data_IF_413319419382
#
_entry.id   IF_413319419382
#
_cell.length_a   1.000
_cell.length_b   1.000
_cell.length_c   1.000
_cell.angle_alpha   90.00
_cell.angle_beta   90.00
_cell.angle_gamma   90.00
#
_symmetry.space_group_name_H-M   'P 1'
#
loop_
_entity.id
_entity.type
_entity.pdbx_description
1 polymer ?
#
# COMPACT_ATOMS: atom_id res chain seq x y z
N UNK A 1 -0.15 23.77 -4.74
CA UNK A 1 0.21 22.41 -4.71
C UNK A 1 -0.16 21.39 -5.21
N UNK A 2 0.40 20.27 -5.22
CA UNK A 2 -0.27 19.21 -5.75
C UNK A 2 0.81 18.34 -5.22
N UNK A 3 0.21 16.86 -4.87
CA UNK A 3 0.15 16.12 -4.28
C UNK A 3 0.75 14.36 -4.89
N UNK A 4 1.59 14.24 -5.34
CA UNK A 4 2.46 12.77 -6.37
C UNK A 4 2.73 11.56 -5.60
N UNK A 5 2.71 11.56 -4.42
CA UNK A 5 2.63 10.41 -3.74
C UNK A 5 1.87 10.57 -2.48
N UNK A 6 1.42 9.32 -2.60
CA UNK A 6 1.20 9.03 -0.85
C UNK A 6 1.51 7.50 -0.51
N UNK A 7 2.14 7.56 0.71
CA UNK A 7 2.81 6.08 1.17
C UNK A 7 1.44 5.99 2.43
N UNK A 8 0.90 4.72 2.76
CA UNK A 8 -0.15 4.32 3.53
C UNK A 8 0.14 2.48 3.78
N UNK A 9 0.20 2.46 5.08
CA UNK A 9 0.21 0.97 5.61
C UNK A 9 -0.75 0.69 5.48
N UNK A 10 -0.89 -0.69 5.15
CA UNK A 10 -2.50 -1.66 5.20
C UNK A 10 -2.35 -3.25 5.49
N UNK A 11 -3.23 -3.51 6.04
CA UNK A 11 -3.23 -4.77 6.66
C UNK A 11 -3.15 -5.72 6.09
N UNK A 12 -3.83 -6.11 4.74
CA UNK A 12 -4.18 -6.57 4.28
C UNK A 12 -3.56 -6.48 2.03
N UNK A 13 -2.28 -6.22 2.48
CA UNK A 13 -1.23 -5.94 0.91
C UNK A 13 -2.01 -6.29 -0.45
N UNK A 14 -2.55 -7.21 -0.38
CA UNK A 14 -3.04 -8.18 -2.27
C UNK A 14 -4.59 -7.35 -2.27
N UNK A 15 -5.22 -7.41 -1.14
CA UNK A 15 -7.01 -6.94 -0.92
C UNK A 15 -6.81 -5.62 -1.47
N UNK A 16 -5.89 -4.43 -0.99
CA UNK A 16 -5.85 -3.17 -1.19
C UNK A 16 -5.02 -3.01 -2.71
N UNK A 17 -4.70 -3.93 -3.15
CA UNK A 17 -4.05 -3.64 -4.22
C UNK A 17 -4.94 -3.83 -5.33
N UNK A 18 -6.01 -5.33 -5.16
CA UNK A 18 -7.06 -4.98 -5.84
C UNK A 18 -7.91 -3.86 -5.72
N UNK A 19 -8.03 -3.71 -4.53
CA UNK A 19 -9.17 -2.50 -4.42
C UNK A 19 -8.93 -1.38 -5.54
N UNK A 20 -7.85 -0.94 -5.60
CA UNK A 20 -7.00 0.10 -6.51
C UNK A 20 -7.23 -0.64 -7.83
N UNK A 21 -7.19 -1.43 -8.10
CA UNK A 21 -7.02 -1.79 -9.46
C UNK A 21 -8.40 -2.53 -10.09
N UNK A 22 -9.46 -2.02 -9.44
CA UNK A 22 -10.66 -2.84 -9.61
C UNK A 22 -11.70 -1.14 -9.71
N UNK A 23 -11.49 -0.45 -8.52
CA UNK A 23 -12.32 0.42 -8.54
C UNK A 23 -11.84 1.71 -9.23
N UNK A 24 -10.42 1.80 -9.74
CA UNK A 24 -10.06 3.02 -10.08
C UNK A 24 -9.31 2.71 -11.30
N UNK A 25 -9.14 3.56 -12.08
CA UNK A 25 -8.02 3.55 -13.52
C UNK A 25 -6.52 3.57 -13.21
N UNK A 26 -6.35 2.59 -12.85
CA UNK A 26 -4.61 2.27 -12.30
C UNK A 26 -4.24 1.23 -12.65
N UNK A 27 -2.39 1.05 -12.71
CA UNK A 27 -1.74 0.04 -12.53
C UNK A 27 -0.70 0.15 -11.52
N UNK A 28 -0.34 -1.57 -11.37
CA UNK A 28 0.08 -1.74 -10.23
C UNK A 28 1.77 -2.21 -11.03
N UNK A 29 3.09 -1.64 -10.02
CA UNK A 29 3.87 -2.32 -10.21
C UNK A 29 4.42 -3.53 -9.70
N UNK A 30 5.30 -4.35 -9.86
CA UNK A 30 5.80 -5.49 -9.08
C UNK A 30 6.08 -5.22 -7.72
N UNK A 31 5.73 -6.35 -7.03
CA UNK A 31 5.53 -6.80 -5.66
C UNK A 31 7.49 -5.88 -5.18
N UNK A 32 7.58 -5.22 -4.11
CA UNK A 32 8.69 -5.34 -3.61
C UNK A 32 8.71 -5.96 -1.87
N UNK A 33 9.59 -6.65 -2.02
CA UNK A 33 9.53 -7.64 -0.96
C UNK A 33 11.16 -7.70 -0.49
N UNK A 34 10.87 -7.16 1.06
CA UNK A 34 12.67 -7.26 1.49
C UNK A 34 12.22 -8.55 2.91
N UNK A 35 12.82 -9.50 2.49
CA UNK A 35 12.95 -10.51 2.92
C UNK A 35 13.22 -10.78 4.60
N UNK A 36 14.13 -9.85 4.85
CA UNK A 36 14.56 -9.86 6.45
C UNK A 36 14.01 -8.96 7.39
N UNK A 37 13.22 -7.89 6.55
CA UNK A 37 12.20 -7.02 7.60
C UNK A 37 10.54 -7.78 7.53
N UNK A 38 10.39 -8.51 6.41
CA UNK A 38 8.74 -8.82 6.27
C UNK A 38 8.53 -7.55 5.39
N UNK A 39 9.03 -6.63 5.34
CA UNK A 39 8.26 -5.20 4.41
C UNK A 39 7.86 -5.83 2.86
N UNK A 40 7.07 -5.43 2.76
CA UNK A 40 6.52 -5.37 1.43
C UNK A 40 5.58 -4.25 0.89
N UNK A 41 5.50 -4.11 -0.85
CA UNK A 41 4.93 -2.25 -1.28
C UNK A 41 4.75 -2.99 -2.23
N UNK A 42 3.68 -1.87 -2.95
CA UNK A 42 3.28 -1.77 -4.36
C UNK A 42 2.98 -0.12 -4.51
N UNK A 43 3.32 -0.12 -5.97
CA UNK A 43 3.05 1.47 -6.43
C UNK A 43 1.79 1.27 -6.91
N UNK A 44 1.09 1.79 -6.53
CA UNK A 44 -0.12 2.02 -7.52
C UNK A 44 -0.30 3.45 -8.35
N UNK A 45 -0.31 3.24 -9.61
CA UNK A 45 0.04 4.42 -10.31
C UNK A 45 -1.38 4.96 -10.70
N UNK A 46 -1.78 6.09 -10.98
CA UNK A 46 -3.13 6.57 -11.33
C UNK A 46 -3.40 7.26 -13.00
N UNK A 47 -3.83 7.50 -13.52
CA UNK A 47 -3.92 8.16 -15.10
C UNK A 47 -3.67 9.37 -15.07
N UNK A 48 -3.45 9.89 -13.82
CA UNK A 48 -3.10 11.62 -14.04
C UNK A 48 -1.63 11.75 -13.53
N UNK A 49 -0.99 10.46 -12.98
CA UNK A 49 0.08 10.39 -12.56
C UNK A 49 0.36 10.50 -11.34
N UNK A 50 -0.64 10.32 -10.22
CA UNK A 50 -0.54 10.80 -8.62
C UNK A 50 -0.23 9.02 -8.90
N UNK A 51 0.78 8.88 -7.70
CA UNK A 51 0.66 7.48 -7.43
C UNK A 51 0.66 7.05 -5.37
N UNK A 52 0.19 5.88 -5.07
CA UNK A 52 0.24 5.54 -4.14
C UNK A 52 0.81 4.36 -3.61
N UNK A 53 1.86 4.60 -2.74
CA UNK A 53 2.48 3.16 -1.94
C UNK A 53 1.69 2.54 -0.77
N UNK A 54 1.45 1.36 -1.47
CA UNK A 54 1.03 0.70 -0.46
C UNK A 54 1.85 -0.41 0.37
N UNK A 55 2.07 -0.14 1.66
CA UNK A 55 3.07 -1.52 2.73
C UNK A 55 2.51 -1.81 3.90
N UNK A 56 3.19 -2.77 3.69
CA UNK A 56 2.77 -4.04 4.89
C UNK A 56 3.81 -4.55 5.46
N UNK A 57 4.11 -4.71 6.87
CA UNK A 57 4.82 -5.38 7.41
C UNK A 57 4.40 -6.26 9.01
N UNK A 58 4.77 -7.14 9.06
CA UNK A 58 4.04 -7.86 9.96
C UNK A 58 3.96 -6.89 11.16
N UNK A 59 4.83 -6.34 11.95
CA UNK A 59 4.42 -5.51 12.79
C UNK A 59 3.40 -4.41 12.93
N UNK A 60 3.51 -3.90 11.36
CA UNK A 60 2.40 -2.93 11.28
C UNK A 60 0.91 -3.70 11.29
N UNK A 61 0.30 -4.43 10.65
CA UNK A 61 -0.78 -5.24 10.58
C UNK A 61 -1.72 -5.40 11.42
N UNK A 62 -0.14 -6.12 12.47
CA UNK A 62 -0.96 -6.28 14.10
C UNK A 62 -1.10 -5.03 14.75
N UNK A 63 -0.11 -3.94 15.01
CA UNK A 63 -0.14 -2.90 15.76
C UNK A 63 -2.09 -1.83 15.28
N UNK A 64 -1.58 -1.45 14.22
CA UNK A 64 -2.59 -0.38 13.94
C UNK A 64 -3.85 -1.19 13.57
N UNK A 65 -4.33 -2.51 13.63
CA UNK A 65 -5.10 -3.09 13.42
C UNK A 65 -6.23 -3.20 15.02
N UNK A 66 -5.24 -2.98 16.06
CA UNK A 66 -6.05 -2.64 17.21
C UNK A 66 -6.53 -1.46 17.48
N UNK A 67 -7.17 -0.53 17.62
CA UNK A 67 -7.63 0.62 17.87
C UNK A 67 -7.52 0.83 19.40
N UNK A 68 -7.72 -0.19 20.20
CA UNK A 68 -7.07 -0.07 21.72
C UNK A 68 -5.49 0.89 21.80
N UNK A 69 -4.98 0.87 20.88
CA UNK A 69 -3.43 0.52 21.40
C UNK A 69 -3.05 2.18 20.80
N UNK A 70 -3.86 2.57 20.51
CA UNK A 70 -3.49 4.58 19.64
C UNK A 70 -3.54 5.20 21.10
#
# INVERSE_FOLDING_TARGET
MRIDHIAMYVKDLEKAKEFFLRYFDTVSNEKYHNKTTGFQSYFISFADGARVELMTRPETAEDWADPEKT
#
